data_IF_957923289389
#
_entry.id   IF_957923289389
#
_cell.length_a   1.000
_cell.length_b   1.000
_cell.length_c   1.000
_cell.angle_alpha   90.00
_cell.angle_beta   90.00
_cell.angle_gamma   90.00
#
_symmetry.space_group_name_H-M   'P 1'
#
loop_
_entity.id
_entity.type
_entity.pdbx_description
1 polymer ?
#
# COMPACT_ATOMS: atom_id res chain seq x y z
N UNK A 1 17.80 -4.57 -19.41
CA UNK A 1 18.10 -3.40 -19.92
C UNK A 1 17.78 -2.62 -18.49
N UNK A 2 18.41 -1.96 -17.79
CA UNK A 2 18.23 -1.38 -16.66
C UNK A 2 17.39 -0.22 -16.32
N UNK A 3 16.29 -0.34 -16.03
CA UNK A 3 14.59 0.37 -15.68
C UNK A 3 15.39 1.49 -14.20
N UNK A 4 16.04 2.33 -15.03
CA UNK A 4 16.18 3.52 -13.95
C UNK A 4 14.91 4.09 -13.47
N UNK A 5 14.87 3.71 -12.09
CA UNK A 5 13.95 4.44 -11.50
C UNK A 5 14.00 6.66 -11.60
N UNK A 6 12.96 6.45 -12.41
CA UNK A 6 12.67 8.23 -12.43
C UNK A 6 12.41 8.70 -11.59
N UNK A 7 12.96 10.34 -11.80
CA UNK A 7 13.16 11.29 -10.88
C UNK A 7 11.30 11.80 -10.17
N UNK A 8 10.37 10.84 -10.91
CA UNK A 8 8.38 11.18 -10.30
C UNK A 8 8.86 10.85 -9.00
N UNK A 9 9.39 9.83 -8.12
CA UNK A 9 9.28 9.64 -6.95
C UNK A 9 10.02 10.24 -6.04
N UNK A 10 10.75 11.80 -6.73
CA UNK A 10 11.05 12.58 -5.96
C UNK A 10 10.98 13.95 -5.14
N UNK A 11 9.51 14.14 -5.58
CA UNK A 11 9.01 15.41 -4.99
C UNK A 11 7.53 14.86 -4.16
N UNK A 12 7.92 15.06 -2.74
CA UNK A 12 7.28 15.10 -1.40
C UNK A 12 6.59 16.37 -1.73
N UNK A 13 5.53 16.42 -1.22
CA UNK A 13 4.65 17.32 -1.25
C UNK A 13 4.16 16.56 0.20
N UNK A 14 4.08 17.13 1.39
CA UNK A 14 3.27 16.69 2.64
C UNK A 14 2.10 16.98 2.74
N UNK A 15 1.12 16.50 3.25
CA UNK A 15 0.05 16.27 3.60
C UNK A 15 -0.12 17.58 4.81
N UNK A 16 -1.05 18.78 5.05
CA UNK A 16 -0.87 19.90 6.03
C UNK A 16 -1.70 18.67 7.10
N UNK A 17 -1.35 18.72 8.46
CA UNK A 17 -2.19 17.90 9.12
C UNK A 17 -0.80 17.63 10.21
N UNK A 18 -1.26 17.34 11.75
CA UNK A 18 -0.78 16.29 13.05
C UNK A 18 -1.54 15.25 12.78
N UNK A 19 -0.24 14.16 12.84
CA UNK A 19 -0.57 13.31 13.15
C UNK A 19 -1.55 12.57 14.70
N UNK A 20 -2.75 11.97 14.70
CA UNK A 20 -3.36 12.00 15.81
C UNK A 20 -3.21 9.94 16.48
N UNK A 21 -2.34 9.68 16.05
CA UNK A 21 -2.31 8.35 16.52
C UNK A 21 -1.22 8.12 16.96
N UNK A 22 -0.62 7.12 17.54
CA UNK A 22 0.95 6.51 18.02
C UNK A 22 1.47 5.57 17.59
N UNK A 23 3.19 5.60 18.12
CA UNK A 23 4.05 4.87 17.87
C UNK A 23 3.93 3.61 19.14
N UNK A 24 3.65 2.76 18.69
CA UNK A 24 3.76 1.39 20.11
C UNK A 24 4.64 0.50 19.02
N UNK A 25 5.36 -0.21 20.89
CA UNK A 25 6.04 -1.78 19.65
C UNK A 25 4.87 -2.92 19.99
N UNK A 26 4.69 -3.84 18.76
CA UNK A 26 4.59 -5.02 18.92
C UNK A 26 5.32 -5.99 18.57
N UNK A 27 5.63 -6.93 19.43
CA UNK A 27 6.29 -8.09 19.51
C UNK A 27 7.69 -7.47 18.79
N UNK A 28 8.15 -5.90 19.27
CA UNK A 28 9.57 -5.51 19.35
C UNK A 28 9.92 -4.69 17.68
N UNK A 29 8.61 -4.33 17.34
CA UNK A 29 8.75 -3.52 16.07
C UNK A 29 7.86 -2.59 16.30
N UNK A 30 8.15 -1.08 15.43
CA UNK A 30 7.64 -0.14 15.85
C UNK A 30 6.44 -0.40 14.94
N UNK A 31 5.31 0.08 15.31
CA UNK A 31 4.28 0.35 14.71
C UNK A 31 2.99 1.55 15.27
N UNK A 32 3.03 2.54 14.06
CA UNK A 32 1.81 3.78 13.97
C UNK A 32 0.68 3.08 14.17
N UNK A 33 -0.23 3.33 14.94
CA UNK A 33 -1.24 2.97 15.32
C UNK A 33 -2.56 3.81 15.59
N UNK A 34 -3.86 3.90 14.27
CA UNK A 34 -4.58 4.71 13.67
C UNK A 34 -5.51 4.10 14.71
N UNK A 35 -6.64 4.51 15.82
CA UNK A 35 -7.66 4.23 16.03
C UNK A 35 -8.95 4.84 16.16
N UNK A 36 -10.30 3.98 15.59
CA UNK A 36 -11.08 4.61 15.39
C UNK A 36 -11.65 5.51 16.80
N UNK A 37 -12.17 6.80 16.35
CA UNK A 37 -12.76 7.80 18.10
C UNK A 37 -13.52 6.94 18.62
N UNK A 38 -14.42 6.57 17.23
CA UNK A 38 -15.86 5.92 17.63
C UNK A 38 -16.27 4.72 16.35
N UNK A 39 -16.56 3.40 17.35
CA UNK A 39 -17.10 2.24 16.25
C UNK A 39 -16.00 1.24 16.25
N UNK A 40 -16.04 1.07 14.75
CA UNK A 40 -14.74 -0.23 14.49
C UNK A 40 -15.00 -1.54 15.25
N UNK A 41 -14.47 -2.61 14.68
CA UNK A 41 -14.35 -3.75 15.10
C UNK A 41 -12.86 -4.15 15.64
N UNK A 42 -12.12 -4.51 16.87
CA UNK A 42 -11.06 -4.63 17.60
C UNK A 42 -11.06 -5.55 16.49
N UNK A 43 -11.39 -7.00 16.22
CA UNK A 43 -11.70 -8.27 15.74
C UNK A 43 -10.68 -8.18 13.83
N UNK A 44 -11.10 -6.41 13.66
CA UNK A 44 -10.32 -6.60 12.60
C UNK A 44 -9.15 -5.69 12.78
N UNK A 45 -7.86 -6.21 11.92
CA UNK A 45 -6.61 -4.79 11.57
C UNK A 45 -6.47 -4.91 10.09
N UNK A 46 -6.75 -3.55 10.00
CA UNK A 46 -6.08 -2.76 8.21
C UNK A 46 -4.17 -2.72 8.35
N UNK A 47 -3.52 -3.13 8.09
CA UNK A 47 -2.21 -3.49 7.56
C UNK A 47 -1.89 -2.05 6.70
N UNK A 48 -1.20 -1.16 6.77
CA UNK A 48 -1.03 0.01 6.06
C UNK A 48 0.49 -0.56 5.55
N UNK A 49 1.29 -1.05 4.69
CA UNK A 49 1.87 -1.21 3.86
C UNK A 49 2.78 0.01 2.88
N UNK A 50 3.79 0.41 3.65
CA UNK A 50 4.22 2.07 3.12
C UNK A 50 5.09 1.81 1.77
N UNK A 51 4.81 2.89 1.25
CA UNK A 51 6.48 3.39 0.39
C UNK A 51 7.87 3.46 0.88
N UNK A 52 8.82 3.12 0.25
CA UNK A 52 10.13 3.34 1.12
C UNK A 52 10.27 4.19 1.88
N UNK A 53 9.29 5.46 2.29
CA UNK A 53 9.58 6.80 3.33
C UNK A 53 9.13 5.34 4.40
N UNK A 54 8.57 4.77 4.60
CA UNK A 54 8.25 3.78 6.10
C UNK A 54 6.94 5.16 7.27
N UNK A 55 7.81 5.19 8.08
CA UNK A 55 7.43 5.61 9.37
C UNK A 55 7.18 7.37 9.22
N UNK A 56 9.00 7.55 8.29
CA UNK A 56 9.26 8.55 8.43
C UNK A 56 8.39 10.02 7.68
N UNK A 57 7.62 9.47 6.66
CA UNK A 57 7.06 10.29 6.06
C UNK A 57 6.00 10.37 6.80
N UNK A 58 5.59 11.52 6.94
CA UNK A 58 4.07 12.42 7.80
C UNK A 58 3.07 11.79 7.16
N UNK A 59 3.00 12.10 5.90
CA UNK A 59 1.92 11.30 4.93
C UNK A 59 0.90 9.79 5.07
N UNK A 60 1.97 9.07 5.28
CA UNK A 60 1.56 7.78 5.73
C UNK A 60 1.05 7.89 7.04
N UNK A 61 1.10 8.55 7.62
CA UNK A 61 0.68 8.51 9.37
C UNK A 61 -0.49 9.30 9.27
N UNK A 62 -0.64 10.48 8.52
CA UNK A 62 -2.08 10.89 8.26
C UNK A 62 -3.65 10.27 7.57
N UNK A 63 -2.66 9.47 6.55
CA UNK A 63 -3.63 8.27 5.91
C UNK A 63 -4.00 7.03 6.62
N UNK A 64 -3.35 6.54 8.00
CA UNK A 64 -3.24 5.83 8.66
C UNK A 64 -4.28 6.47 9.38
N UNK A 65 -4.23 7.73 9.74
CA UNK A 65 -5.26 8.47 10.69
C UNK A 65 -6.72 8.34 10.07
N UNK A 66 -6.82 8.92 8.46
CA UNK A 66 -7.80 9.23 7.85
C UNK A 66 -8.64 7.29 7.65
N UNK A 67 -8.15 6.42 7.55
CA UNK A 67 -8.66 5.04 7.99
C UNK A 67 -9.30 4.92 9.38
N UNK A 68 -8.62 5.19 10.12
CA UNK A 68 -9.00 5.03 11.78
C UNK A 68 -10.54 6.08 11.39
N UNK A 69 -10.54 6.96 10.98
CA UNK A 69 -11.70 7.78 11.05
C UNK A 69 -12.56 7.17 10.33
N UNK A 70 -12.13 6.17 9.35
CA UNK A 70 -13.29 5.62 8.59
C UNK A 70 -13.96 4.55 9.38
N UNK A 71 -13.29 4.07 10.49
CA UNK A 71 -14.21 3.25 11.75
C UNK A 71 -12.75 1.88 11.30
N UNK A 72 -11.47 1.91 10.92
CA UNK A 72 -10.72 0.85 10.52
C UNK A 72 -9.56 1.25 11.67
N UNK A 73 -9.01 0.23 12.69
CA UNK A 73 -8.12 0.20 13.18
C UNK A 73 -6.65 -0.32 12.66
N UNK A 74 -6.28 0.72 12.21
CA UNK A 74 -4.96 0.63 11.40
C UNK A 74 -3.47 0.66 11.77
N UNK A 75 -2.35 -0.06 11.57
CA UNK A 75 -1.12 -0.16 11.83
C UNK A 75 -0.33 -0.39 11.01
N UNK A 76 0.64 0.83 10.85
CA UNK A 76 1.68 1.17 10.21
C UNK A 76 2.51 0.26 10.48
N UNK A 77 2.90 -0.73 9.51
CA UNK A 77 3.97 -1.53 10.41
C UNK A 77 5.11 -0.70 9.94
N UNK A 78 6.88 -0.76 10.80
CA UNK A 78 8.09 -0.59 10.32
C UNK A 78 8.67 -1.37 9.72
N UNK A 79 8.40 -2.00 9.08
CA UNK A 79 8.86 -3.09 8.21
C UNK A 79 10.36 -2.99 7.82
N UNK A 80 10.66 -1.61 7.54
CA UNK A 80 11.74 -1.44 6.82
C UNK A 80 12.88 -1.42 8.11
N UNK A 81 12.75 -1.37 9.45
CA UNK A 81 13.44 -1.38 10.36
C UNK A 81 14.47 -0.10 10.89
N UNK A 82 13.10 1.10 10.60
CA UNK A 82 13.97 2.52 10.35
C UNK A 82 15.11 2.74 9.85
N UNK A 83 15.23 2.00 8.48
CA UNK A 83 15.95 1.84 7.55
C UNK A 83 14.92 2.45 6.37
N UNK A 84 14.23 3.47 6.14
CA UNK A 84 13.56 3.85 5.58
C UNK A 84 14.40 5.49 4.53
N UNK A 85 13.82 5.84 3.44
CA UNK A 85 14.21 6.73 2.66
C UNK A 85 14.19 8.16 3.16
N UNK A 86 14.89 9.19 3.33
CA UNK A 86 14.82 10.23 3.66
C UNK A 86 13.66 10.93 2.40
N UNK A 87 12.70 11.71 2.49
CA UNK A 87 12.25 12.42 1.44
C UNK A 87 13.03 13.52 0.38
N UNK A 88 14.19 13.52 0.83
CA UNK A 88 14.88 14.15 -0.02
C UNK A 88 16.30 13.62 -0.26
N UNK A 89 16.44 12.59 -0.38
CA UNK A 89 17.51 11.47 -0.34
C UNK A 89 17.58 11.62 -2.09
N UNK A 90 16.52 11.43 -2.44
CA UNK A 90 16.13 10.69 -4.22
C UNK A 90 16.28 12.23 -4.57
N UNK A 91 16.58 13.23 -4.15
CA UNK A 91 16.47 14.43 -4.78
C UNK A 91 18.40 14.98 -5.21
N UNK A 92 19.01 14.20 -4.56
CA UNK A 92 20.80 14.39 -4.74
C UNK A 92 21.19 13.80 -5.78
N UNK A 93 20.57 13.03 -6.15
CA UNK A 93 21.04 11.69 -7.01
C UNK A 93 22.06 11.05 -7.14
N UNK A 94 22.12 10.72 -5.77
CA UNK A 94 23.68 10.05 -4.85
C UNK A 94 23.20 8.40 -3.97
N UNK A 95 21.75 8.42 -4.24
CA UNK A 95 20.92 7.79 -3.12
C UNK A 95 20.77 6.32 -4.33
N UNK A 96 21.89 5.08 -3.82
CA UNK A 96 21.75 3.61 -4.51
C UNK A 96 20.29 2.84 -3.99
N UNK A 97 19.41 3.47 -4.51
CA UNK A 97 18.07 2.33 -4.35
C UNK A 97 17.88 1.43 -4.40
N UNK A 98 18.73 0.87 -5.60
CA UNK A 98 19.17 -0.45 -6.09
C UNK A 98 19.48 -1.79 -5.28
N UNK A 99 20.78 -0.83 -4.42
CA UNK A 99 21.14 -1.27 -3.12
C UNK A 99 20.34 -1.27 -2.01
N UNK A 100 19.31 -0.23 -1.45
CA UNK A 100 18.93 -0.03 -0.68
C UNK A 100 17.66 -0.91 -0.79
N UNK A 101 16.79 -1.34 -1.96
CA UNK A 101 16.10 -2.60 -2.57
C UNK A 101 16.45 -3.97 -2.19
N UNK A 102 18.35 -4.06 -2.07
CA UNK A 102 18.38 -5.44 -2.35
C UNK A 102 18.76 -6.01 -0.44
N UNK A 103 18.29 -4.75 0.04
CA UNK A 103 18.50 -4.80 1.63
C UNK A 103 17.20 -5.14 2.44
N UNK A 104 16.08 -4.70 1.43
CA UNK A 104 14.76 -5.54 1.83
C UNK A 104 13.76 -5.72 1.47
N UNK A 105 14.50 -7.39 1.53
CA UNK A 105 13.86 -8.58 0.76
C UNK A 105 12.51 -8.68 1.29
N UNK A 106 12.06 -10.13 1.11
CA UNK A 106 11.03 -10.68 1.21
C UNK A 106 11.38 -10.91 2.70
N UNK A 107 12.51 -11.48 3.09
CA UNK A 107 12.95 -11.96 4.64
C UNK A 107 13.10 -11.09 5.42
N UNK A 108 13.42 -9.61 4.87
CA UNK A 108 13.90 -8.64 6.18
C UNK A 108 12.43 -7.96 6.45
N UNK A 109 11.08 -7.91 5.34
CA UNK A 109 10.03 -7.75 5.59
C UNK A 109 9.08 -8.15 6.15
N UNK A 110 9.40 -9.80 6.18
CA UNK A 110 8.35 -10.70 6.86
C UNK A 110 9.05 -10.76 8.58
N UNK A 111 10.44 -10.75 8.73
CA UNK A 111 10.91 -10.91 9.98
C UNK A 111 10.45 -9.56 11.02
N UNK A 112 10.09 -8.94 10.15
CA UNK A 112 9.00 -7.25 10.95
C UNK A 112 7.39 -7.48 11.23
N UNK A 113 7.22 -7.65 9.89
CA UNK A 113 5.92 -7.99 9.42
C UNK A 113 5.20 -9.18 10.22
N UNK A 114 5.68 -10.47 9.98
CA UNK A 114 5.27 -11.34 11.21
C UNK A 114 4.87 -11.55 12.45
N UNK A 115 6.06 -11.33 13.20
CA UNK A 115 6.10 -10.32 14.81
C UNK A 115 4.88 -9.86 14.84
N UNK A 116 4.49 -8.54 14.42
CA UNK A 116 3.28 -7.66 14.21
C UNK A 116 2.43 -8.73 14.05
N UNK A 117 1.67 -9.52 13.42
CA UNK A 117 0.26 -9.82 12.91
C UNK A 117 0.52 -10.85 14.04
N UNK A 118 1.26 -11.64 14.71
CA UNK A 118 1.29 -12.39 15.49
C UNK A 118 0.69 -12.09 16.94
N UNK A 119 1.58 -10.86 17.11
CA UNK A 119 1.39 -9.57 18.40
C UNK A 119 -0.18 -9.11 18.61
N UNK A 120 -0.64 -8.79 17.26
CA UNK A 120 -1.86 -8.00 16.90
C UNK A 120 -3.26 -9.70 17.04
N UNK A 121 -2.78 -10.73 16.94
CA UNK A 121 -3.94 -11.99 17.16
C UNK A 121 -3.90 -12.25 18.17
N UNK A 122 -2.64 -12.37 18.82
CA UNK A 122 -2.37 -12.42 20.67
C UNK A 122 -3.81 -11.53 21.01
N UNK A 123 -3.72 -9.85 20.75
CA UNK A 123 -4.60 -9.22 20.97
C UNK A 123 -5.92 -9.46 20.41
N UNK A 124 -6.75 -10.18 20.40
CA UNK A 124 -7.62 -10.95 19.61
C UNK A 124 -7.73 -10.33 18.34
N UNK A 125 -7.25 -9.95 17.32
CA UNK A 125 -7.49 -9.82 16.32
C UNK A 125 -7.69 -11.22 15.02
N UNK A 126 -8.60 -11.52 15.07
CA UNK A 126 -9.14 -12.80 13.38
C UNK A 126 -9.15 -12.23 12.70
N UNK A 127 -9.22 -11.09 11.57
CA UNK A 127 -9.19 -10.78 10.59
C UNK A 127 -8.35 -9.61 10.22
N UNK A 128 -7.44 -9.91 8.96
CA UNK A 128 -6.58 -9.25 8.73
C UNK A 128 -6.97 -8.22 7.14
N UNK A 129 -6.71 -7.20 6.49
CA UNK A 129 -6.78 -6.52 5.59
C UNK A 129 -5.68 -5.77 5.55
N UNK A 130 -5.08 -5.41 4.06
CA UNK A 130 -3.70 -4.65 4.02
C UNK A 130 -4.46 -3.39 2.67
N UNK A 131 -3.68 -2.51 2.90
CA UNK A 131 -3.40 -1.38 1.71
C UNK A 131 -1.77 -1.21 1.47
N UNK A 132 -1.06 -1.15 0.26
CA UNK A 132 -0.32 -1.05 -0.51
C UNK A 132 -0.02 0.09 -1.19
N UNK A 133 1.28 0.77 -0.87
CA UNK A 133 1.66 2.10 -1.76
C UNK A 133 2.94 1.45 -1.78
N UNK A 134 3.31 1.69 -3.68
CA UNK A 134 4.47 1.52 -4.21
C UNK A 134 5.05 -0.25 -3.51
N UNK A 135 6.12 0.19 -2.67
CA UNK A 135 7.15 -1.00 -2.38
C UNK A 135 6.08 -1.70 -1.59
N UNK A 136 5.19 -1.15 -0.84
CA UNK A 136 4.17 -2.51 0.05
C UNK A 136 3.27 -2.49 -0.71
N UNK A 137 2.53 -2.32 -2.13
CA UNK A 137 2.03 -3.45 -3.26
C UNK A 137 2.83 -4.56 -3.41
N UNK A 138 4.02 -4.96 -3.58
CA UNK A 138 4.13 -6.50 -3.73
C UNK A 138 3.50 -6.93 -2.25
N UNK A 139 4.04 -6.43 -1.16
CA UNK A 139 4.14 -7.28 -0.04
C UNK A 139 2.60 -7.69 -0.02
N UNK A 140 1.76 -6.86 0.17
CA UNK A 140 0.22 -7.13 -0.26
C UNK A 140 -0.37 -7.96 -0.88
N UNK A 141 0.23 -8.36 -2.04
CA UNK A 141 -0.02 -9.21 -3.34
C UNK A 141 0.66 -10.48 -2.25
N UNK A 142 1.37 -10.01 -1.83
CA UNK A 142 2.46 -11.72 -1.12
C UNK A 142 1.54 -12.03 0.01
N UNK A 143 0.97 -11.62 0.73
CA UNK A 143 -0.15 -11.29 1.86
C UNK A 143 -1.01 -12.34 1.38
N UNK A 144 -1.89 -11.49 0.10
CA UNK A 144 -2.82 -11.99 -0.49
C UNK A 144 -2.36 -13.61 -0.94
N UNK A 145 -1.71 -13.77 -1.59
CA UNK A 145 -0.93 -15.16 -2.16
C UNK A 145 -0.96 -16.81 -1.28
N UNK A 146 -0.17 -15.84 -0.30
CA UNK A 146 -0.33 -16.47 1.07
C UNK A 146 -1.98 -16.86 1.96
N UNK A 147 -2.95 -16.18 1.93
CA UNK A 147 -3.99 -16.53 2.58
C UNK A 147 -4.14 -15.38 4.21
N UNK A 148 -2.94 -14.63 4.18
CA UNK A 148 -2.62 -13.67 5.32
C UNK A 148 -3.63 -12.73 5.77
N UNK A 149 -4.39 -12.06 4.32
CA UNK A 149 -5.28 -11.01 4.59
C UNK A 149 -6.58 -11.57 3.61
N UNK A 150 -7.65 -11.10 3.91
CA UNK A 150 -9.67 -11.38 3.33
C UNK A 150 -9.61 -10.52 2.45
N UNK A 151 -9.00 -9.24 2.60
CA UNK A 151 -8.74 -8.22 1.45
C UNK A 151 -7.58 -7.57 1.07
N UNK A 152 -7.26 -6.79 -0.07
CA UNK A 152 -6.82 -6.07 0.04
C UNK A 152 -6.31 -4.76 -1.30
N UNK A 153 -6.27 -3.61 -1.20
CA UNK A 153 -6.09 -2.62 -1.68
C UNK A 153 -4.15 -2.49 -2.69
N UNK A 154 -4.15 -2.02 -3.54
CA UNK A 154 -2.74 -1.72 -3.96
C UNK A 154 -2.86 -0.62 -4.96
N UNK A 155 -1.53 0.66 -4.71
CA UNK A 155 -1.40 1.41 -5.19
C UNK A 155 -0.15 1.51 -6.39
N UNK A 156 -0.57 1.73 -7.43
CA UNK A 156 1.03 2.59 -7.96
C UNK A 156 2.11 1.25 -7.54
N UNK A 157 1.82 0.13 -8.03
CA UNK A 157 3.05 -0.89 -6.88
C UNK A 157 4.18 -1.08 -7.79
N UNK A 158 5.15 -1.17 -6.92
CA UNK A 158 6.37 -1.74 -7.30
C UNK A 158 6.80 -3.22 -7.45
N UNK A 159 7.90 -3.21 -7.92
CA UNK A 159 8.49 -4.62 -7.38
C UNK A 159 7.58 -5.86 -7.73
N UNK A 160 6.62 -5.92 -8.84
CA UNK A 160 5.73 -6.59 -8.99
C UNK A 160 6.38 -8.13 -10.22
N UNK A 161 6.44 -8.96 -9.64
CA UNK A 161 6.83 -9.96 -11.74
C UNK A 161 5.64 -9.89 -11.60
N UNK A 162 5.63 -9.33 -13.03
CA UNK A 162 4.36 -9.66 -14.10
C UNK A 162 4.98 -10.31 -15.09
N UNK A 163 4.37 -11.81 -15.29
CA UNK A 163 2.61 -12.22 -15.01
C UNK A 163 2.98 -12.56 -14.01
N UNK A 164 3.64 -13.38 -13.42
CA UNK A 164 4.41 -14.43 -12.38
C UNK A 164 3.15 -13.87 -11.03
N UNK A 165 3.65 -13.03 -10.50
CA UNK A 165 2.26 -12.46 -9.05
C UNK A 165 1.23 -12.44 -9.43
N UNK A 166 0.66 -12.21 -10.50
CA UNK A 166 -1.06 -12.18 -11.47
C UNK A 166 -1.07 -13.19 -11.38
N UNK A 167 -0.59 -14.37 -11.89
CA UNK A 167 -1.22 -15.71 -11.81
C UNK A 167 -1.00 -16.41 -10.91
N UNK A 168 -0.32 -16.43 -10.12
CA UNK A 168 -0.42 -16.73 -8.39
C UNK A 168 -1.69 -16.02 -7.61
N UNK A 169 -2.02 -14.75 -7.73
CA UNK A 169 -2.59 -13.89 -7.44
C UNK A 169 -4.45 -14.52 -7.59
N UNK A 170 -4.46 -14.49 -9.36
CA UNK A 170 -5.62 -15.27 -9.79
C UNK A 170 -5.91 -16.58 -8.71
N UNK A 171 -5.14 -17.56 -8.71
CA UNK A 171 -5.78 -18.73 -8.13
C UNK A 171 -6.67 -18.66 -6.51
N UNK A 172 -5.95 -17.26 -5.70
CA UNK A 172 -6.70 -17.09 -4.69
C UNK A 172 -7.97 -15.91 -4.73
N UNK A 173 -7.97 -15.13 -5.47
CA UNK A 173 -9.27 -14.27 -6.35
C UNK A 173 -10.09 -14.98 -6.79
N UNK A 174 -11.51 -14.96 -6.45
CA UNK A 174 -11.52 -14.30 -5.36
C UNK A 174 -11.83 -14.26 -3.77
N UNK A 175 -11.49 -15.44 -3.81
CA UNK A 175 -11.79 -15.64 -1.87
C UNK A 175 -11.31 -14.35 -1.35
N UNK A 176 -10.02 -13.69 -1.70
CA UNK A 176 -8.85 -12.13 -1.18
C UNK A 176 -9.78 -11.63 -2.56
N UNK A 177 -10.69 -10.62 -2.36
CA UNK A 177 -10.69 -9.22 -3.21
C UNK A 177 -9.82 -8.27 -3.46
N UNK A 178 -8.72 -7.76 -4.32
CA UNK A 178 -8.20 -6.73 -4.44
C UNK A 178 -8.45 -6.05 -5.47
N UNK A 179 -8.49 -4.78 -5.08
CA UNK A 179 -8.41 -3.40 -5.44
C UNK A 179 -7.04 -2.87 -5.76
N UNK A 180 -6.60 -2.14 -7.10
CA UNK A 180 -5.91 -1.72 -7.76
C UNK A 180 -6.24 -0.91 -8.22
N UNK A 181 -4.89 0.20 -8.14
CA UNK A 181 -5.33 1.85 -8.21
C UNK A 181 -3.94 2.02 -8.76
N UNK A 182 -4.29 2.54 -10.46
CA UNK A 182 -3.29 2.79 -11.58
C UNK A 182 -3.65 4.00 -11.65
N UNK A 183 -2.54 4.86 -12.67
CA UNK A 183 -2.28 5.77 -13.16
C UNK A 183 -1.22 5.57 -14.37
N UNK A 184 -1.61 7.13 -15.24
CA UNK A 184 -1.15 7.43 -16.63
C UNK A 184 0.33 7.31 -16.53
N UNK A 185 1.29 7.50 -15.68
CA UNK A 185 2.52 7.54 -15.58
C UNK A 185 3.13 6.98 -14.70
N UNK A 186 3.67 5.52 -14.73
CA UNK A 186 3.65 4.56 -13.66
C UNK A 186 5.12 3.97 -14.37
N UNK A 187 6.35 4.39 -14.22
CA UNK A 187 7.48 3.34 -15.10
C UNK A 187 7.49 2.03 -14.29
N UNK A 188 6.85 1.80 -12.85
CA UNK A 188 6.88 0.54 -12.32
C UNK A 188 5.85 -0.44 -12.56
N UNK A 189 4.42 0.13 -12.57
CA UNK A 189 3.40 -0.90 -13.07
C UNK A 189 2.66 0.07 -14.15
N UNK A 190 3.47 0.25 -15.87
CA UNK A 190 2.97 0.84 -16.53
C UNK A 190 1.76 0.43 -17.70
N UNK A 191 1.33 0.90 -18.41
CA UNK A 191 -0.47 0.42 -19.33
C UNK A 191 0.14 -0.83 -19.49
N UNK A 192 1.20 -1.55 -20.19
CA UNK A 192 1.59 -2.80 -20.65
C UNK A 192 1.41 -3.76 -19.27
N UNK A 193 1.86 -3.75 -18.20
CA UNK A 193 1.77 -4.18 -17.10
C UNK A 193 -0.03 -4.25 -16.38
N UNK A 194 -0.53 -3.31 -16.88
CA UNK A 194 -1.92 -2.90 -16.08
C UNK A 194 -3.20 -4.04 -17.19
N UNK A 195 -2.56 -3.88 -18.63
CA UNK A 195 -3.36 -4.58 -19.41
C UNK A 195 -2.88 -6.21 -18.92
N UNK A 196 -2.02 -6.59 -19.09
CA UNK A 196 -1.65 -8.10 -18.46
C UNK A 196 -2.64 -8.60 -17.04
N UNK A 197 -2.49 -7.11 -16.39
CA UNK A 197 -3.51 -7.24 -14.91
C UNK A 197 -4.98 -7.78 -15.23
N UNK A 198 -5.75 -7.27 -16.42
CA UNK A 198 -6.59 -6.77 -16.66
C UNK A 198 -7.23 -8.45 -17.39
N UNK A 199 -6.21 -8.57 -18.39
CA UNK A 199 -6.42 -9.86 -18.67
C UNK A 199 -6.53 -11.31 -17.36
N UNK A 200 -5.33 -11.14 -16.84
CA UNK A 200 -5.44 -12.35 -16.28
C UNK A 200 -6.48 -12.60 -15.09
N UNK A 201 -6.78 -10.83 -14.31
CA UNK A 201 -7.58 -10.93 -13.24
C UNK A 201 -8.86 -10.80 -13.89
N UNK A 202 -8.81 -9.97 -14.77
CA UNK A 202 -10.65 -9.31 -15.05
C UNK A 202 -10.76 -10.15 -16.52
N UNK A 203 -10.38 -11.18 -16.79
CA UNK A 203 -10.27 -11.55 -18.05
C UNK A 203 -10.83 -10.81 -18.92
N UNK A 204 -9.68 -9.71 -19.21
CA UNK A 204 -9.71 -9.00 -20.55
C UNK A 204 -10.23 -7.07 -19.79
N UNK A 205 -10.99 -7.19 -18.90
CA UNK A 205 -11.65 -5.97 -18.42
C UNK A 205 -10.81 -5.23 -16.79
N UNK A 206 -11.31 -4.23 -16.41
CA UNK A 206 -10.73 -4.02 -15.57
C UNK A 206 -11.79 -4.30 -14.16
N UNK A 207 -12.19 -5.14 -14.40
CA UNK A 207 -13.22 -5.80 -13.03
C UNK A 207 -13.50 -7.18 -13.45
N UNK A 208 -13.30 -7.69 -12.40
CA UNK A 208 -13.73 -9.01 -12.82
C UNK A 208 -14.07 -9.52 -11.06
N UNK A 209 -14.28 -10.91 -11.08
CA UNK A 209 -14.70 -11.50 -9.59
C UNK A 209 -13.66 -11.42 -8.71
N UNK A 210 -13.80 -10.48 -7.94
CA UNK A 210 -12.92 -10.60 -6.48
C UNK A 210 -11.93 -9.08 -7.13
N UNK A 211 -11.91 -9.12 -8.14
CA UNK A 211 -10.57 -7.78 -8.73
C UNK A 211 -11.60 -6.60 -9.38
N UNK A 212 -10.21 -5.59 -8.95
CA UNK A 212 -11.35 -4.13 -9.48
C UNK A 212 -10.04 -3.36 -9.54
N UNK A 213 -9.72 -2.56 -11.03
CA UNK A 213 -8.82 -1.64 -11.39
C UNK A 213 -9.33 -0.46 -11.46
N UNK A 214 -9.40 0.86 -10.66
CA UNK A 214 -9.63 1.97 -11.24
C UNK A 214 -7.80 2.93 -11.47
N UNK A 215 -8.44 3.45 -12.70
CA UNK A 215 -7.48 4.37 -13.37
C UNK A 215 -7.58 5.71 -13.18
N UNK A 216 -6.58 6.40 -12.85
CA UNK A 216 -6.81 7.58 -12.70
C UNK A 216 -5.29 8.44 -14.05
N UNK A 217 -6.29 9.20 -14.79
CA UNK A 217 -5.82 9.91 -15.85
C UNK A 217 -5.12 11.26 -15.37
N UNK A 218 -3.46 11.26 -15.42
CA UNK A 218 -2.62 12.60 -15.43
C UNK A 218 -2.01 12.61 -14.06
N UNK A 219 -2.30 11.40 -13.55
CA UNK A 219 -1.29 10.99 -12.29
C UNK A 219 -0.50 10.05 -12.01
N UNK A 220 0.61 10.39 -11.61
CA UNK A 220 1.74 9.70 -11.55
C UNK A 220 1.98 8.95 -10.67
N UNK A 221 3.09 7.73 -10.81
CA UNK A 221 3.65 6.91 -9.20
C UNK A 221 3.98 7.88 -8.12
N UNK A 222 3.31 7.15 -6.92
CA UNK A 222 3.21 7.68 -5.89
C UNK A 222 2.17 8.96 -5.63
N UNK A 223 0.96 9.10 -6.23
CA UNK A 223 0.49 10.30 -6.45
C UNK A 223 -0.49 10.17 -5.03
N UNK A 224 -0.80 9.16 -4.60
CA UNK A 224 -1.87 8.91 -3.74
C UNK A 224 -1.28 8.88 -2.45
N UNK A 225 0.18 9.47 -1.83
CA UNK A 225 0.98 9.77 -0.93
C UNK A 225 1.95 10.69 -1.19
N UNK A 226 1.55 11.13 -2.21
CA UNK A 226 2.79 12.24 -2.22
C UNK A 226 2.65 13.41 -3.31
N UNK A 227 1.20 12.89 -4.02
CA UNK A 227 0.78 13.93 -5.40
C UNK A 227 1.07 15.54 -4.78
N UNK A 228 0.89 16.18 -5.73
CA UNK A 228 0.94 17.68 -5.82
C UNK A 228 -0.54 17.82 -5.63
N UNK A 229 -1.11 18.17 -4.83
CA UNK A 229 -2.41 18.73 -4.60
C UNK A 229 -2.98 20.17 -5.61
N UNK A 230 -1.77 20.68 -5.78
CA UNK A 230 -2.34 22.42 -6.44
C UNK A 230 -2.80 21.73 -7.93
N UNK A 231 -2.16 20.04 -8.25
CA UNK A 231 -3.03 20.02 -9.60
C UNK A 231 -4.22 19.35 -9.42
N UNK A 232 -5.53 19.65 -10.08
CA UNK A 232 -6.85 19.46 -9.56
C UNK A 232 -6.91 17.96 -10.04
N UNK A 233 -5.89 17.72 -11.24
CA UNK A 233 -6.35 15.72 -11.67
C UNK A 233 -6.02 14.75 -10.22
N UNK A 234 -4.51 15.43 -10.13
CA UNK A 234 -4.16 14.76 -8.69
C UNK A 234 -4.33 14.43 -7.38
N UNK A 235 -5.16 15.81 -7.06
CA UNK A 235 -5.51 16.09 -5.88
C UNK A 235 -7.12 15.04 -6.01
N UNK A 236 -7.61 15.22 -7.23
CA UNK A 236 -9.26 14.37 -7.44
C UNK A 236 -8.35 12.72 -7.50
N UNK A 237 -7.42 12.63 -8.18
CA UNK A 237 -7.11 11.28 -7.97
C UNK A 237 -6.84 10.09 -6.52
N UNK A 238 -6.52 11.58 -5.66
CA UNK A 238 -5.99 11.18 -4.65
C UNK A 238 -6.88 11.01 -3.57
N UNK A 239 -7.93 11.56 -3.33
CA UNK A 239 -9.11 11.90 -2.45
C UNK A 239 -10.15 10.59 -3.38
N UNK A 240 -10.25 10.41 -4.34
CA UNK A 240 -11.05 9.68 -4.97
C UNK A 240 -10.56 8.08 -4.63
N UNK A 241 -9.26 7.85 -4.84
CA UNK A 241 -8.71 6.50 -4.46
C UNK A 241 -8.61 6.03 -3.15
N UNK A 242 -8.76 6.90 -1.95
CA UNK A 242 -9.00 6.69 -0.68
C UNK A 242 -10.58 6.65 -0.49
N UNK A 243 -11.17 7.37 -1.48
CA UNK A 243 -13.03 6.83 -1.43
C UNK A 243 -13.16 5.44 -2.04
N UNK A 244 -12.68 5.09 -2.86
CA UNK A 244 -12.60 3.83 -3.48
C UNK A 244 -12.30 3.02 -2.81
N UNK A 245 -11.13 2.85 -2.37
CA UNK A 245 -10.48 1.67 -1.25
C UNK A 245 -11.99 1.53 -0.05
N UNK A 246 -12.12 2.57 0.43
CA UNK A 246 -13.13 2.57 1.31
C UNK A 246 -14.34 1.95 1.01
N UNK A 247 -15.05 2.23 0.02
CA UNK A 247 -16.07 1.79 -0.69
C UNK A 247 -15.72 -0.07 -0.91
N UNK A 248 -14.70 -0.25 -1.41
CA UNK A 248 -14.46 -1.36 -1.77
C UNK A 248 -14.26 -2.51 -0.43
N UNK A 249 -13.69 -1.78 0.86
CA UNK A 249 -13.35 -2.69 2.28
C UNK A 249 -15.23 -2.93 2.57
N UNK A 250 -15.30 -1.87 2.43
CA UNK A 250 -17.20 -2.21 2.72
C UNK A 250 -17.87 -2.94 2.04
N UNK A 251 -17.83 -2.95 0.76
CA UNK A 251 -18.78 -3.79 0.22
C UNK A 251 -18.76 -5.49 0.20
N UNK A 252 -16.93 -5.82 0.54
CA UNK A 252 -16.63 -7.00 0.54
C UNK A 252 -16.46 -7.32 2.30
N UNK A 253 -17.28 -6.58 3.44
CA UNK A 253 -17.55 -6.48 4.32
C UNK A 253 -16.59 -6.78 5.25
N UNK A 254 -15.51 -5.89 5.11
CA UNK A 254 -14.38 -5.86 6.03
C UNK A 254 -14.74 -4.24 6.86
#
# INVERSE_FOLDING_TARGET
>A
MSETLGQCCVSGVTWEGTPEGQVRKINGVDVYVGEPKQGGDKSKALLFLTDIFGLGLVNNKLMVDDFARQGYYTYLVDYLNGDFVAADAMNSGDFDLMGWVAKHGEKEVHDSLDPVMDGLTEEGVTKFAAVGYCFGGKYTVRLAIQKRISIGMIAHPSLLQVPEDLEALKKVTPEIPMLFVTCTTDFMYGPEKQKVGDDILGNGSSEGEGYKRVFYEGCSHGFTVRGDKSDPKVKFGKENAFKQTVEWFKQNNF
#
